data_IF_624850566905
#
_entry.id   IF_624850566905
#
_cell.length_a   1.000
_cell.length_b   1.000
_cell.length_c   1.000
_cell.angle_alpha   90.00
_cell.angle_beta   90.00
_cell.angle_gamma   90.00
#
_symmetry.space_group_name_H-M   'P 1'
#
loop_
_entity.id
_entity.type
_entity.pdbx_description
1 polymer ?
#
# COMPACT_ATOMS: atom_id res chain seq x y z
N UNK A 1 -2.62 -4.95 -27.31
CA UNK A 1 -1.37 -5.13 -26.23
C UNK A 1 -1.30 -5.67 -24.89
N UNK A 2 -1.10 -6.94 -24.55
CA UNK A 2 -0.99 -7.74 -23.04
C UNK A 2 0.03 -7.11 -22.53
N UNK A 3 -0.26 -6.06 -21.57
CA UNK A 3 1.03 -5.69 -20.70
C UNK A 3 1.32 -6.89 -20.16
N UNK A 4 2.66 -7.02 -20.09
CA UNK A 4 3.71 -8.01 -19.17
C UNK A 4 2.92 -7.47 -17.48
N UNK A 5 2.16 -8.39 -16.32
CA UNK A 5 2.49 -7.82 -15.03
C UNK A 5 4.20 -7.80 -14.85
N UNK A 6 4.07 -6.46 -13.70
CA UNK A 6 5.42 -6.42 -12.89
C UNK A 6 5.73 -6.78 -11.46
N UNK A 7 4.38 -7.70 -11.29
CA UNK A 7 4.52 -8.75 -10.29
C UNK A 7 3.51 -9.44 -10.50
N UNK A 8 3.77 -11.12 -10.47
CA UNK A 8 3.19 -12.30 -10.59
C UNK A 8 3.20 -13.44 -9.49
N UNK A 9 2.28 -13.80 -8.57
CA UNK A 9 2.15 -14.67 -7.66
C UNK A 9 1.31 -15.83 -8.11
N UNK A 10 1.86 -16.84 -8.36
CA UNK A 10 1.23 -17.89 -8.51
C UNK A 10 1.37 -19.23 -7.94
N UNK A 11 0.14 -19.14 -7.00
CA UNK A 11 -0.35 -20.10 -6.35
C UNK A 11 0.81 -20.60 -5.09
N UNK A 12 1.03 -19.37 -4.28
CA UNK A 12 2.08 -19.66 -3.37
C UNK A 12 1.47 -19.42 -2.21
N UNK A 13 1.71 -20.68 -1.38
CA UNK A 13 1.83 -20.99 0.19
C UNK A 13 2.89 -21.11 1.04
N UNK A 14 2.61 -20.66 2.43
CA UNK A 14 3.67 -20.37 2.98
C UNK A 14 3.07 -20.45 4.77
N UNK A 15 4.26 -20.90 5.21
CA UNK A 15 4.13 -21.61 6.80
C UNK A 15 5.27 -21.13 7.14
N UNK A 16 5.69 -20.45 8.49
CA UNK A 16 6.52 -20.37 9.17
C UNK A 16 6.52 -21.63 10.03
N UNK A 17 7.83 -22.22 10.50
CA UNK A 17 8.53 -22.57 11.13
C UNK A 17 8.07 -22.13 12.76
N UNK A 18 7.70 -23.16 13.48
CA UNK A 18 8.04 -22.87 15.00
C UNK A 18 8.74 -23.67 15.59
N UNK A 19 9.26 -23.41 16.71
CA UNK A 19 9.99 -24.37 17.50
C UNK A 19 9.54 -25.78 17.95
N UNK A 20 10.19 -26.85 17.66
CA UNK A 20 9.06 -28.21 17.99
C UNK A 20 7.79 -28.75 17.65
N UNK A 21 6.52 -27.79 17.33
CA UNK A 21 5.82 -27.60 17.56
C UNK A 21 4.86 -27.72 15.67
N UNK A 22 5.78 -27.83 15.34
CA UNK A 22 4.83 -28.11 13.80
C UNK A 22 4.88 -26.04 13.15
N UNK A 23 4.35 -26.73 11.63
CA UNK A 23 4.22 -25.15 10.96
C UNK A 23 3.09 -24.97 11.34
N UNK A 24 2.87 -23.55 10.94
CA UNK A 24 1.60 -22.59 11.22
C UNK A 24 1.60 -21.89 9.80
N UNK A 25 0.62 -22.43 9.07
CA UNK A 25 0.16 -22.28 7.78
C UNK A 25 -0.26 -20.68 7.40
N UNK A 26 0.33 -19.84 7.10
CA UNK A 26 0.06 -18.42 6.66
C UNK A 26 -0.75 -17.79 5.13
N UNK A 27 0.01 -18.44 4.31
CA UNK A 27 -0.45 -18.02 2.63
C UNK A 27 -1.35 -19.96 2.10
N UNK A 28 -2.52 -20.05 1.70
CA UNK A 28 -2.29 -20.90 1.24
C UNK A 28 -3.31 -20.49 -0.35
N UNK A 29 -2.67 -21.28 -1.49
CA UNK A 29 -2.84 -20.95 -2.71
C UNK A 29 -3.40 -19.53 -2.95
N UNK A 30 -2.56 -18.40 -2.99
CA UNK A 30 -2.94 -17.44 -2.96
C UNK A 30 -2.10 -17.24 -4.67
N UNK A 31 -3.16 -16.25 -5.95
CA UNK A 31 -2.75 -16.01 -6.86
C UNK A 31 -3.43 -14.66 -7.43
N UNK A 32 -2.22 -13.83 -7.69
CA UNK A 32 -2.84 -12.45 -8.23
C UNK A 32 -1.75 -12.13 -9.12
N UNK A 33 -2.04 -10.92 -10.01
CA UNK A 33 -0.92 -10.20 -10.54
C UNK A 33 -1.09 -8.78 -9.87
N UNK A 34 0.12 -7.72 -10.76
CA UNK A 34 0.27 -6.51 -10.33
C UNK A 34 0.67 -5.82 -11.54
N UNK A 35 -0.34 -4.80 -12.37
CA UNK A 35 0.56 -4.44 -13.49
C UNK A 35 1.13 -2.82 -13.16
N UNK A 36 2.14 -2.57 -14.25
CA UNK A 36 2.62 -0.97 -14.49
C UNK A 36 1.89 -0.40 -14.32
N UNK A 37 2.06 0.71 -13.07
CA UNK A 37 1.48 2.31 -12.80
C UNK A 37 -0.05 1.54 -12.15
N UNK A 38 -0.67 0.26 -11.45
CA UNK A 38 -1.61 0.24 -10.97
C UNK A 38 -1.54 0.12 -9.20
N UNK A 39 -2.35 0.42 -8.49
CA UNK A 39 -2.31 0.96 -7.42
C UNK A 39 -3.33 -0.14 -6.44
N UNK A 40 -2.95 -0.72 -5.88
CA UNK A 40 -3.44 -2.33 -5.15
C UNK A 40 -3.34 -2.37 -3.80
N UNK A 41 -4.80 -1.98 -3.32
CA UNK A 41 -5.42 -2.50 -1.86
C UNK A 41 -4.90 -3.76 -1.20
N UNK A 42 -4.06 -4.27 -0.70
CA UNK A 42 -4.33 -5.58 0.60
C UNK A 42 -5.27 -5.47 1.66
N UNK A 43 -6.20 -5.81 1.78
CA UNK A 43 -7.14 -5.74 3.01
C UNK A 43 -7.65 -6.87 3.61
N UNK A 44 -7.61 -6.89 4.89
CA UNK A 44 -7.85 -8.48 5.67
C UNK A 44 -7.70 -7.85 7.16
N UNK A 45 -8.33 -8.83 8.01
CA UNK A 45 -8.02 -8.77 9.40
C UNK A 45 -6.46 -9.15 9.82
N UNK A 46 -6.42 -8.69 11.37
CA UNK A 46 -5.45 -8.94 11.71
C UNK A 46 -4.56 -10.68 11.64
N UNK A 47 -3.82 -11.37 11.12
CA UNK A 47 -3.14 -12.26 10.89
C UNK A 47 -4.26 -13.21 10.03
N UNK A 48 -4.64 -12.26 8.52
CA UNK A 48 -5.04 -13.23 7.47
C UNK A 48 -3.79 -13.58 6.11
N UNK A 49 -2.61 -13.06 7.07
CA UNK A 49 -1.08 -13.13 5.77
C UNK A 49 -0.78 -11.89 4.94
N UNK A 50 -1.45 -10.65 5.18
CA UNK A 50 -1.01 -9.12 4.76
C UNK A 50 0.45 -8.95 4.24
N UNK A 51 0.95 -8.94 5.55
CA UNK A 51 2.48 -8.87 6.13
C UNK A 51 3.44 -9.73 5.50
N UNK A 52 2.72 -11.06 5.48
CA UNK A 52 3.67 -12.22 5.16
C UNK A 52 3.59 -12.04 3.56
N UNK A 53 2.37 -11.80 2.88
CA UNK A 53 2.27 -11.67 1.32
C UNK A 53 2.68 -10.66 1.11
N UNK A 54 3.06 -9.28 1.51
CA UNK A 54 4.10 -8.21 1.09
C UNK A 54 5.67 -8.40 1.10
N UNK A 55 5.87 -9.37 1.81
CA UNK A 55 7.01 -9.78 2.15
C UNK A 55 7.97 -10.53 0.73
N UNK A 56 6.93 -11.66 0.82
CA UNK A 56 7.39 -12.34 -0.63
C UNK A 56 7.52 -11.21 -1.97
N UNK A 57 6.36 -10.28 -2.19
CA UNK A 57 6.22 -9.22 -3.57
C UNK A 57 7.95 -8.48 -3.78
N UNK A 58 8.71 -8.53 -2.77
CA UNK A 58 10.39 -8.41 -3.34
C UNK A 58 11.27 -8.94 -2.17
N UNK A 59 11.20 -10.24 -2.29
CA UNK A 59 11.74 -11.54 -2.13
C UNK A 59 12.53 -11.18 -0.94
N UNK A 60 11.98 -10.85 0.21
CA UNK A 60 12.34 -11.58 2.02
C UNK A 60 12.23 -12.39 2.57
N UNK A 61 10.71 -12.32 2.08
CA UNK A 61 10.38 -14.07 2.12
C UNK A 61 10.25 -14.87 0.80
N UNK A 62 10.82 -16.28 0.54
CA UNK A 62 10.38 -17.04 -0.56
C UNK A 62 9.46 -18.13 -0.09
N UNK A 63 8.48 -18.24 -1.01
CA UNK A 63 7.12 -19.21 -0.78
C UNK A 63 7.88 -20.32 -0.44
N UNK A 64 7.15 -21.74 -0.06
CA UNK A 64 7.34 -22.94 0.21
C UNK A 64 6.87 -23.53 -0.97
N UNK A 65 5.55 -23.27 -1.49
CA UNK A 65 5.38 -23.87 -2.77
C UNK A 65 4.39 -22.52 -3.99
N UNK A 66 4.73 -22.68 -4.72
CA UNK A 66 4.43 -21.80 -5.57
C UNK A 66 5.17 -20.85 -6.10
N UNK A 67 5.49 -19.68 -6.92
CA UNK A 67 6.25 -18.74 -7.46
C UNK A 67 5.76 -17.48 -7.52
N UNK A 68 6.60 -16.50 -7.08
CA UNK A 68 6.67 -15.06 -7.04
C UNK A 68 7.43 -14.65 -8.14
N UNK A 69 7.02 -13.84 -9.50
CA UNK A 69 7.62 -13.43 -10.41
C UNK A 69 8.07 -11.45 -9.97
N UNK A 70 9.19 -11.23 -10.40
CA UNK A 70 8.91 -9.30 -10.23
C UNK A 70 9.57 -9.15 -12.01
N UNK A 71 9.17 -8.31 -12.59
CA UNK A 71 9.39 -8.03 -13.88
C UNK A 71 10.41 -9.30 -14.79
N UNK A 72 9.27 -10.47 -14.77
CA UNK A 72 10.08 -11.76 -15.51
C UNK A 72 10.97 -12.43 -14.06
N UNK A 73 11.51 -11.69 -12.91
CA UNK A 73 12.69 -12.63 -12.31
C UNK A 73 12.08 -14.03 -11.23
N UNK A 74 12.47 -14.58 -11.28
CA UNK A 74 11.74 -15.73 -9.80
C UNK A 74 12.28 -14.95 -8.52
N UNK A 75 12.19 -14.57 -7.83
CA UNK A 75 12.28 -14.26 -6.21
C UNK A 75 12.95 -15.51 -5.79
N UNK A 76 12.95 -16.65 -6.36
CA UNK A 76 13.96 -17.61 -5.78
C UNK A 76 14.94 -17.55 -6.57
N UNK A 77 15.34 -17.02 -7.44
CA UNK A 77 16.88 -17.01 -7.97
C UNK A 77 17.38 -15.96 -6.78
N UNK A 78 18.48 -16.66 -6.21
CA UNK A 78 19.32 -15.61 -4.98
C UNK A 78 20.19 -14.78 -5.51
N UNK A 79 20.92 -15.21 -6.94
CA UNK A 79 21.58 -14.16 -8.16
C UNK A 79 21.16 -13.29 -8.28
N UNK A 80 19.85 -12.88 -9.03
CA UNK A 80 19.39 -12.09 -9.45
C UNK A 80 18.24 -11.18 -8.44
N UNK A 81 18.66 -11.98 -6.85
CA UNK A 81 17.50 -11.28 -5.84
C UNK A 81 17.64 -9.53 -5.90
N UNK A 82 18.79 -8.82 -5.78
CA UNK A 82 19.06 -7.39 -6.31
C UNK A 82 18.41 -6.59 -7.04
N UNK A 83 18.20 -7.57 -8.31
CA UNK A 83 17.44 -6.80 -9.29
C UNK A 83 15.82 -6.61 -8.65
N UNK A 84 15.21 -7.74 -7.99
CA UNK A 84 13.92 -7.39 -7.61
C UNK A 84 13.78 -6.58 -6.30
N UNK A 85 14.88 -6.62 -5.80
CA UNK A 85 14.81 -5.80 -4.79
C UNK A 85 15.09 -4.21 -4.96
N UNK A 86 15.85 -4.15 -6.41
CA UNK A 86 15.76 -2.14 -7.05
C UNK A 86 14.68 -2.48 -7.50
N UNK A 87 14.02 -3.45 -8.17
CA UNK A 87 12.12 -3.14 -8.80
C UNK A 87 11.10 -2.89 -7.91
N UNK A 88 11.06 -3.65 -6.51
CA UNK A 88 10.35 -3.66 -5.93
C UNK A 88 10.64 -3.11 -4.24
N UNK A 89 10.56 -1.33 -3.68
CA UNK A 89 11.06 -0.87 -2.90
C UNK A 89 9.70 -1.52 -1.55
N UNK A 90 10.24 -1.58 -0.41
CA UNK A 90 9.48 -1.70 0.44
C UNK A 90 9.72 -0.64 2.22
N UNK A 91 8.33 -0.53 2.17
CA UNK A 91 8.52 0.54 3.34
C UNK A 91 7.80 -0.28 4.40
N UNK A 92 8.39 -0.76 5.93
CA UNK A 92 7.88 -1.08 6.26
C UNK A 92 6.90 -0.48 7.62
N UNK A 93 6.30 -0.85 8.38
CA UNK A 93 5.17 -0.21 9.56
C UNK A 93 5.89 0.54 10.77
N UNK A 94 6.83 0.03 10.94
CA UNK A 94 7.98 0.84 12.28
C UNK A 94 9.31 1.29 11.47
N UNK A 95 9.09 2.72 11.33
CA UNK A 95 10.53 3.56 10.61
C UNK A 95 11.46 2.88 11.26
N UNK A 96 11.67 3.20 12.89
CA UNK A 96 12.75 3.17 13.52
C UNK A 96 13.73 1.55 13.56
N UNK A 97 12.61 0.20 12.67
CA UNK A 97 13.43 -0.86 12.14
C UNK A 97 13.70 -0.53 10.52
N UNK A 98 14.01 0.16 9.93
CA UNK A 98 14.58 0.63 8.57
C UNK A 98 15.42 1.62 8.44
N UNK A 99 15.25 2.42 9.45
CA UNK A 99 15.92 3.86 9.72
C UNK A 99 17.25 3.33 10.04
N UNK A 100 18.89 3.16 9.50
CA UNK A 100 19.69 2.80 10.10
C UNK A 100 21.38 3.80 10.57
N UNK A 101 20.86 4.92 9.55
CA UNK A 101 22.25 5.72 9.65
C UNK A 101 21.69 6.90 10.59
N UNK A 102 22.49 7.33 11.21
CA UNK A 102 23.11 8.55 11.97
C UNK A 102 22.45 10.13 12.03
N UNK A 103 22.30 10.62 10.13
CA UNK A 103 22.06 11.69 9.93
C UNK A 103 20.69 11.16 8.84
N UNK A 104 20.00 11.72 8.16
CA UNK A 104 18.86 11.45 7.46
C UNK A 104 19.22 11.74 6.05
N UNK A 105 20.36 12.09 5.53
CA UNK A 105 21.06 12.31 4.43
C UNK A 105 22.06 10.63 3.84
N UNK A 106 22.37 10.24 4.70
CA UNK A 106 23.14 9.05 5.08
C UNK A 106 22.25 7.79 4.88
N UNK A 107 21.15 8.27 5.84
CA UNK A 107 19.98 6.98 5.70
C UNK A 107 19.59 6.70 4.15
N UNK A 108 19.08 8.16 3.25
CA UNK A 108 18.15 7.61 2.04
C UNK A 108 19.49 7.42 1.17
N UNK A 109 20.94 7.61 1.55
CA UNK A 109 21.88 7.19 0.50
C UNK A 109 22.11 5.68 0.92
N UNK A 110 22.08 5.05 2.04
CA UNK A 110 22.21 3.82 2.26
C UNK A 110 21.65 2.92 1.52
N UNK A 111 20.54 3.06 0.74
CA UNK A 111 19.76 2.23 -0.15
C UNK A 111 20.09 2.37 -1.61
N UNK A 112 21.09 3.50 -2.28
CA UNK A 112 21.97 3.97 -3.39
C UNK A 112 22.81 3.24 -3.27
N UNK A 113 23.91 3.27 -2.54
CA UNK A 113 25.09 2.67 -2.17
C UNK A 113 24.92 0.62 -2.28
N UNK A 114 23.86 0.44 -1.19
CA UNK A 114 23.81 -1.17 -1.99
C UNK A 114 23.41 -1.76 -3.24
N UNK A 115 22.47 -0.47 -3.36
CA UNK A 115 22.40 -0.51 -5.53
C UNK A 115 23.78 -0.05 -6.49
N UNK A 116 24.53 0.10 -6.20
CA UNK A 116 25.66 0.45 -6.64
C UNK A 116 25.70 1.86 -7.34
N UNK A 117 25.12 3.02 -6.97
CA UNK A 117 24.90 4.24 -7.94
C UNK A 117 26.00 4.54 -7.22
N UNK A 118 26.47 5.21 -8.90
CA UNK A 118 27.49 6.08 -8.81
C UNK A 118 27.22 7.28 -7.76
N UNK A 119 28.46 7.82 -6.90
CA UNK A 119 28.68 9.12 -6.02
C UNK A 119 28.48 9.77 -6.57
N UNK A 120 28.42 10.28 -8.24
CA UNK A 120 27.76 11.62 -8.74
C UNK A 120 26.36 11.75 -9.01
N UNK A 121 25.63 10.53 -8.95
CA UNK A 121 24.68 10.44 -9.60
C UNK A 121 23.49 10.46 -7.77
N UNK A 122 24.44 10.23 -6.92
CA UNK A 122 23.83 9.65 -5.40
C UNK A 122 22.84 11.46 -4.94
N UNK A 123 23.65 12.46 -5.19
CA UNK A 123 23.29 13.81 -4.58
C UNK A 123 21.82 14.37 -5.38
N UNK A 124 21.98 13.88 -6.30
CA UNK A 124 20.63 14.61 -7.07
C UNK A 124 19.46 13.71 -6.96
N UNK A 125 19.50 12.17 -6.75
CA UNK A 125 18.25 11.48 -6.04
C UNK A 125 18.03 11.81 -4.87
N UNK A 126 19.43 12.02 -3.92
CA UNK A 126 18.97 11.95 -2.38
C UNK A 126 17.67 13.72 -2.35
N UNK A 127 18.38 14.23 -3.14
CA UNK A 127 17.75 15.72 -3.33
C UNK A 127 16.14 15.43 -3.76
N UNK A 128 15.82 14.80 -4.72
CA UNK A 128 14.68 14.59 -5.63
C UNK A 128 13.73 13.67 -4.44
N UNK A 129 14.66 13.08 -3.72
CA UNK A 129 13.75 11.88 -2.72
C UNK A 129 13.20 12.65 -1.49
N UNK A 130 14.17 13.16 -0.99
CA UNK A 130 13.59 14.36 0.35
C UNK A 130 12.56 15.21 -0.78
N UNK A 131 12.47 15.86 -1.01
CA UNK A 131 12.04 17.10 -1.60
C UNK A 131 10.48 16.22 -2.32
N UNK A 132 10.44 15.07 -2.53
CA UNK A 132 9.37 14.04 -2.88
C UNK A 132 8.35 14.02 -1.76
N UNK A 133 8.96 14.14 -0.43
CA UNK A 133 8.26 13.47 0.56
C UNK A 133 8.46 14.80 1.56
N UNK A 134 8.89 15.71 1.33
CA UNK A 134 8.54 17.25 1.79
C UNK A 134 9.75 17.09 3.30
N UNK A 135 10.70 16.91 2.95
CA UNK A 135 11.80 16.15 3.84
C UNK A 135 13.04 16.87 4.01
N UNK A 136 13.41 18.23 2.50
CA UNK A 136 14.55 18.44 2.24
C UNK A 136 15.24 19.18 3.64
N UNK A 137 14.22 19.83 4.01
CA UNK A 137 14.93 21.08 5.44
C UNK A 137 15.74 20.19 6.33
N UNK A 138 15.39 18.64 6.72
CA UNK A 138 15.61 17.74 8.03
C UNK A 138 17.38 17.10 7.35
N UNK A 139 17.49 17.05 6.02
CA UNK A 139 18.42 16.70 5.54
C UNK A 139 19.62 16.51 6.25
N UNK A 140 19.95 17.50 6.99
CA UNK A 140 21.35 16.97 8.20
C UNK A 140 21.25 16.76 9.49
N UNK A 141 19.47 16.30 9.78
CA UNK A 141 18.92 16.20 11.03
C UNK A 141 19.19 14.68 11.32
N UNK A 142 19.55 14.42 12.75
CA UNK A 142 19.48 13.33 13.15
C UNK A 142 18.26 12.30 13.17
N UNK A 143 17.87 11.46 12.79
CA UNK A 143 16.35 10.75 12.92
C UNK A 143 15.90 10.54 14.43
N UNK A 144 16.52 10.52 15.22
CA UNK A 144 16.26 10.18 16.55
C UNK A 144 15.44 11.59 17.20
N UNK A 145 15.49 12.64 16.51
CA UNK A 145 15.14 14.24 16.65
C UNK A 145 13.39 14.28 15.62
N UNK A 146 13.70 13.07 15.04
CA UNK A 146 12.23 13.07 14.08
C UNK A 146 10.97 12.71 14.57
N UNK A 147 10.06 13.12 14.13
CA UNK A 147 8.36 12.57 14.60
C UNK A 147 8.32 11.42 14.00
N UNK A 148 7.32 10.22 14.27
CA UNK A 148 6.89 8.90 13.96
C UNK A 148 6.66 9.61 12.65
N UNK A 149 6.11 10.48 12.17
CA UNK A 149 5.58 10.46 10.92
C UNK A 149 6.48 11.22 9.75
N UNK A 150 7.37 11.89 10.27
CA UNK A 150 8.80 12.70 9.70
C UNK A 150 9.65 11.64 9.51
N UNK A 151 9.85 10.13 10.55
CA UNK A 151 10.92 8.98 10.32
C UNK A 151 10.23 8.24 9.34
N UNK A 152 8.67 8.00 9.22
CA UNK A 152 8.53 7.08 7.92
C UNK A 152 8.38 8.28 6.76
N UNK A 153 8.33 9.35 6.61
CA UNK A 153 8.59 9.93 5.06
C UNK A 153 9.95 9.83 4.68
N UNK A 154 11.25 9.99 5.67
CA UNK A 154 12.38 9.40 5.17
C UNK A 154 12.50 8.16 5.09
N UNK A 155 11.68 6.82 5.49
CA UNK A 155 12.04 5.80 5.09
C UNK A 155 11.69 5.84 3.63
N UNK A 156 10.26 6.42 3.54
CA UNK A 156 9.78 6.42 2.12
C UNK A 156 10.75 7.04 1.16
N UNK A 157 11.19 7.98 1.40
CA UNK A 157 12.71 8.45 0.79
C UNK A 157 14.14 8.06 0.21
N UNK A 158 14.00 7.08 1.62
CA UNK A 158 15.24 6.04 1.10
C UNK A 158 15.17 4.46 -0.01
N UNK A 159 13.84 4.85 0.22
CA UNK A 159 13.18 3.51 -0.91
C UNK A 159 12.74 4.44 -2.45
N UNK A 160 12.45 5.77 -2.18
CA UNK A 160 12.52 6.43 -3.84
C UNK A 160 13.90 7.12 -4.45
N UNK A 161 14.44 7.38 -3.83
CA UNK A 161 15.88 7.23 -4.09
C UNK A 161 16.76 6.09 -4.81
N UNK A 162 16.06 5.28 -4.55
CA UNK A 162 16.63 3.90 -5.37
C UNK A 162 15.50 3.94 -6.94
N UNK A 163 14.40 4.50 -7.07
CA UNK A 163 14.06 4.81 -8.38
C UNK A 163 13.11 3.16 -8.53
N UNK A 164 12.44 2.61 -7.30
CA UNK A 164 11.72 1.66 -7.63
C UNK A 164 10.87 1.66 -9.01
N UNK A 165 10.23 0.46 -9.57
CA UNK A 165 9.30 0.32 -10.08
C UNK A 165 7.65 0.17 -9.34
N UNK A 166 7.89 -0.04 -8.25
CA UNK A 166 6.77 -0.72 -7.63
C UNK A 166 7.61 0.15 -6.29
N UNK A 167 6.18 0.52 -5.43
CA UNK A 167 6.26 0.56 -3.53
C UNK A 167 4.97 -0.13 -2.98
N UNK A 168 5.47 -1.00 -2.06
CA UNK A 168 4.80 -1.50 -1.47
C UNK A 168 4.66 -0.87 0.15
N UNK A 169 4.04 -0.89 0.46
CA UNK A 169 3.79 0.04 1.76
C UNK A 169 2.63 -0.83 2.90
N UNK A 170 3.61 -1.99 3.69
CA UNK A 170 3.47 -2.75 4.79
C UNK A 170 3.08 -1.96 6.06
N UNK A 171 1.35 -1.62 6.25
CA UNK A 171 0.92 -0.47 7.16
C UNK A 171 1.57 0.31 7.15
N UNK A 172 2.18 1.24 6.54
CA UNK A 172 3.29 2.45 6.59
C UNK A 172 2.56 3.51 7.36
N UNK A 173 1.21 3.81 7.30
CA UNK A 173 0.52 4.63 8.26
C UNK A 173 -0.17 4.58 9.97
N UNK A 174 0.37 3.15 10.21
CA UNK A 174 -0.59 2.36 11.00
C UNK A 174 -0.22 3.30 12.64
N UNK A 175 0.95 3.58 12.44
CA UNK A 175 1.89 3.98 13.91
C UNK A 175 1.67 5.47 13.46
N UNK A 176 1.05 6.34 13.14
CA UNK A 176 0.61 7.58 12.05
C UNK A 176 -0.52 8.13 12.84
N UNK A 177 -0.59 9.57 13.65
CA UNK A 177 -1.60 10.41 14.08
C UNK A 177 -2.25 10.48 12.42
N UNK A 178 -3.69 11.38 12.28
CA UNK A 178 -4.34 11.98 11.33
C UNK A 178 -3.72 12.30 10.64
N UNK A 179 -2.94 13.48 11.11
CA UNK A 179 -2.15 14.72 9.81
C UNK A 179 -1.13 13.58 9.21
N UNK A 180 -0.22 13.08 9.88
CA UNK A 180 1.10 12.71 9.27
C UNK A 180 0.35 11.33 8.67
N UNK A 181 -0.83 10.46 8.25
CA UNK A 181 -1.40 9.55 7.62
C UNK A 181 -1.86 10.14 6.68
N UNK A 182 -2.70 11.72 6.26
CA UNK A 182 -2.97 12.19 5.16
C UNK A 182 -1.93 12.74 4.37
N UNK A 183 -0.60 13.56 5.02
CA UNK A 183 0.37 13.51 4.27
C UNK A 183 1.16 12.72 3.57
N UNK A 184 1.38 11.50 4.34
CA UNK A 184 1.98 10.52 3.61
C UNK A 184 1.05 9.79 2.40
N UNK A 185 -0.61 9.77 2.74
CA UNK A 185 -1.36 9.61 1.62
C UNK A 185 -1.18 10.28 0.09
N UNK A 186 -1.22 11.70 0.79
CA UNK A 186 -0.99 12.59 -0.22
C UNK A 186 0.38 12.12 -1.15
N UNK A 187 1.27 12.08 -0.58
CA UNK A 187 2.95 11.45 -1.40
C UNK A 187 2.49 10.39 -1.77
N UNK A 188 1.63 9.62 -1.27
CA UNK A 188 1.32 8.01 -2.43
C UNK A 188 0.63 7.99 -3.21
N UNK A 189 -0.64 9.26 -3.69
CA UNK A 189 -1.28 9.61 -4.58
C UNK A 189 -0.91 10.32 -5.42
N UNK A 190 0.23 10.98 -4.97
CA UNK A 190 1.13 11.79 -6.10
C UNK A 190 1.92 10.89 -6.79
N UNK A 191 2.71 10.22 -5.96
CA UNK A 191 3.88 9.16 -7.13
C UNK A 191 2.47 8.28 -8.14
N UNK A 192 1.30 7.39 -7.80
CA UNK A 192 0.62 6.89 -8.51
C UNK A 192 0.13 7.78 -9.28
N UNK A 193 -0.27 8.80 -9.59
CA UNK A 193 -0.37 9.98 -10.48
C UNK A 193 0.71 10.29 -11.66
N UNK A 194 1.55 9.97 -11.22
CA UNK A 194 3.01 10.23 -12.01
C UNK A 194 3.03 8.61 -12.36
N UNK A 195 2.48 7.77 -12.22
CA UNK A 195 3.09 6.65 -13.06
C UNK A 195 3.30 5.04 -12.07
N UNK A 196 3.90 5.67 -10.75
CA UNK A 196 4.66 4.33 -9.81
C UNK A 196 3.44 3.96 -9.44
N UNK A 197 3.77 2.37 -9.35
CA UNK A 197 2.83 1.20 -8.88
C UNK A 197 3.22 0.65 -7.66
N UNK A 198 2.03 1.12 -6.72
CA UNK A 198 1.63 0.99 -5.70
C UNK A 198 0.97 -0.15 -5.07
N UNK A 199 1.59 -0.88 -4.21
CA UNK A 199 0.91 -2.07 -3.20
C UNK A 199 0.44 -1.54 -1.90
N UNK A 200 -0.15 -1.05 -1.38
CA UNK A 200 -0.49 -0.73 -0.12
C UNK A 200 -1.73 -2.04 1.14
N UNK A 201 -0.89 -2.57 1.95
CA UNK A 201 -1.47 -3.23 3.02
C UNK A 201 -2.29 -2.20 3.81
N UNK A 202 -2.88 -2.74 4.54
CA UNK A 202 -3.69 -1.46 5.13
C UNK A 202 -4.78 -2.32 5.72
N UNK A 203 -5.29 -1.67 7.07
CA UNK A 203 -6.51 -1.70 7.70
C UNK A 203 -7.44 -0.96 7.42
N UNK A 204 -7.11 0.34 7.16
CA UNK A 204 -7.51 2.24 7.01
C UNK A 204 -8.44 1.99 5.53
N UNK A 205 -9.46 2.07 5.64
CA UNK A 205 -10.75 2.04 4.39
C UNK A 205 -10.61 3.44 3.71
N UNK A 206 -10.19 4.14 4.27
CA UNK A 206 -9.80 5.63 3.69
C UNK A 206 -8.78 5.79 2.68
N UNK A 207 -7.64 4.54 2.98
CA UNK A 207 -6.55 4.44 2.17
C UNK A 207 -7.09 3.81 0.72
N UNK A 208 -8.11 2.83 1.15
CA UNK A 208 -8.10 1.78 -0.05
C UNK A 208 -9.00 2.61 -1.22
N UNK A 209 -9.77 3.44 -0.59
CA UNK A 209 -10.43 4.21 -1.56
C UNK A 209 -9.92 5.14 -3.21
N UNK A 210 -8.81 5.15 -2.70
CA UNK A 210 -7.72 5.64 -3.72
C UNK A 210 -6.73 4.45 -4.94
N UNK A 211 -7.31 3.59 -4.26
CA UNK A 211 -6.62 2.01 -5.31
C UNK A 211 -7.48 1.86 -6.31
N UNK A 212 -6.93 1.58 -7.56
CA UNK A 212 -7.88 1.00 -8.41
C UNK A 212 -8.38 -0.32 -8.48
N UNK A 213 -7.56 -1.15 -7.43
CA UNK A 213 -8.29 -2.83 -7.26
C UNK A 213 -7.88 -2.61 -5.50
N UNK A 214 -8.76 -3.97 -5.17
CA UNK A 214 -8.47 -3.65 -3.88
C UNK A 214 -8.88 -5.82 -3.85
N UNK A 215 -7.88 -6.30 -2.94
CA UNK A 215 -7.93 -7.70 -2.85
C UNK A 215 -7.85 -7.83 -0.87
N UNK A 216 -8.86 -8.63 -0.82
CA UNK A 216 -9.43 -9.41 0.38
C UNK A 216 -9.11 -10.60 0.64
N UNK A 217 -8.37 -10.22 1.96
CA UNK A 217 -7.37 -11.45 2.33
C UNK A 217 -8.47 -11.79 4.16
N UNK A 218 -8.65 -13.53 4.01
CA UNK A 218 -8.51 -14.07 5.53
C UNK A 218 -8.49 -15.57 4.67
N UNK A 219 -7.82 -15.96 6.35
CA UNK A 219 -7.13 -17.48 6.47
C UNK A 219 -5.74 -17.32 5.50
N UNK A 220 -5.08 -16.13 4.94
CA UNK A 220 -4.29 -16.85 4.02
C UNK A 220 -4.63 -17.26 2.69
N UNK A 221 -5.83 -16.49 2.45
CA UNK A 221 -6.52 -16.65 0.87
C UNK A 221 -7.20 -15.16 0.65
N UNK A 222 -7.24 -15.14 -0.71
CA UNK A 222 -8.02 -14.46 -1.33
C UNK A 222 -9.06 -14.87 -1.48
N UNK A 223 -10.15 -13.75 -0.84
CA UNK A 223 -11.94 -14.24 -0.68
C UNK A 223 -12.29 -13.51 -1.95
N UNK A 224 -12.08 -12.06 -2.09
CA UNK A 224 -13.04 -10.97 -2.88
C UNK A 224 -11.78 -10.47 -3.56
N UNK A 225 -11.95 -9.78 -4.99
CA UNK A 225 -11.51 -9.07 -5.34
C UNK A 225 -12.17 -7.64 -6.44
N UNK A 226 -12.07 -7.21 -6.73
CA UNK A 226 -12.29 -5.79 -7.53
C UNK A 226 -11.60 -4.09 -7.30
N UNK A 227 -12.99 -3.40 -7.70
CA UNK A 227 -12.61 -2.21 -7.70
C UNK A 227 -13.45 -1.83 -6.32
N UNK A 228 -12.24 -0.87 -5.68
CA UNK A 228 -12.75 -0.23 -4.18
C UNK A 228 -14.71 -0.19 -3.92
N UNK A 229 -15.13 0.30 -5.11
CA UNK A 229 -16.88 0.58 -5.20
C UNK A 229 -17.47 -1.43 -5.07
N UNK A 230 -16.98 -1.69 -6.18
CA UNK A 230 -17.51 -3.03 -5.84
C UNK A 230 -16.89 -3.83 -4.74
N UNK A 231 -15.95 -3.87 -4.41
CA UNK A 231 -15.84 -4.22 -2.92
C UNK A 231 -16.49 -3.71 -1.92
N UNK A 232 -16.43 -2.61 -1.61
CA UNK A 232 -17.53 -1.81 -0.57
C UNK A 232 -19.13 -1.57 -0.44
N UNK A 233 -19.68 -2.05 -1.64
CA UNK A 233 -21.01 -2.40 -2.33
C UNK A 233 -20.87 -3.70 -1.55
N UNK A 234 -20.68 -4.78 -1.07
CA UNK A 234 -21.08 -5.81 -0.76
C UNK A 234 -20.46 -5.82 1.11
N UNK A 235 -21.26 -5.02 1.43
CA UNK A 235 -20.94 -4.52 3.43
C UNK A 235 -21.34 -5.65 4.05
N UNK A 236 -22.60 -6.67 3.51
CA UNK A 236 -22.81 -7.92 4.40
C UNK A 236 -21.50 -8.71 4.89
N UNK A 237 -20.83 -9.11 3.35
CA UNK A 237 -19.80 -10.41 3.33
C UNK A 237 -18.13 -9.32 4.11
N UNK A 238 -18.00 -7.94 3.96
CA UNK A 238 -17.00 -7.55 4.74
C UNK A 238 -17.19 -7.18 5.86
N UNK A 239 -18.09 -7.32 6.67
CA UNK A 239 -18.73 -7.48 8.25
C UNK A 239 -18.69 -8.87 8.69
N UNK A 240 -18.81 -9.61 7.31
CA UNK A 240 -18.52 -11.10 7.99
C UNK A 240 -17.32 -11.71 8.15
N UNK A 241 -16.20 -11.09 7.57
CA UNK A 241 -14.60 -10.72 7.27
C UNK A 241 -14.47 -10.17 8.55
N UNK A 242 -15.12 -9.56 9.58
CA UNK A 242 -15.14 -8.09 10.62
C UNK A 242 -14.00 -7.04 9.93
N UNK A 243 -14.63 -7.06 8.69
CA UNK A 243 -14.00 -5.33 8.00
C UNK A 243 -14.61 -4.45 8.15
N UNK A 244 -14.46 -3.10 8.13
CA UNK A 244 -15.48 -2.57 7.94
C UNK A 244 -15.47 -1.58 6.73
N UNK A 245 -16.25 -0.42 6.44
CA UNK A 245 -16.03 -0.29 5.13
C UNK A 245 -16.48 1.67 5.53
N UNK A 246 -15.55 2.40 4.65
CA UNK A 246 -15.63 3.96 4.23
C UNK A 246 -17.50 4.22 5.43
N UNK A 247 -16.57 5.25 6.11
CA UNK A 247 -18.00 5.99 6.62
C UNK A 247 -19.12 6.74 5.45
N UNK A 248 -18.22 7.20 4.61
CA UNK A 248 -19.18 7.77 2.88
C UNK A 248 -19.88 6.45 2.94
N UNK A 249 -19.49 5.26 2.50
CA UNK A 249 -20.49 4.29 2.28
C UNK A 249 -21.62 3.66 3.32
N UNK A 250 -20.93 3.63 4.34
CA UNK A 250 -22.15 3.67 5.31
C UNK A 250 -22.99 4.62 5.86
N UNK A 251 -22.50 5.54 5.48
CA UNK A 251 -23.63 7.04 5.35
C UNK A 251 -24.59 7.05 4.29
N UNK A 252 -24.00 6.82 3.47
CA UNK A 252 -24.32 6.49 2.00
C UNK A 252 -25.90 5.15 1.98
N UNK A 253 -25.91 4.25 1.99
CA UNK A 253 -26.56 2.91 2.45
C UNK A 253 -27.54 3.36 3.82
N UNK A 254 -27.11 4.09 4.80
CA UNK A 254 -28.31 4.61 5.80
C UNK A 254 -29.08 5.27 5.42
N UNK A 255 -28.71 6.46 4.48
CA UNK A 255 -29.85 7.39 3.99
C UNK A 255 -30.80 6.57 2.81
N UNK A 256 -30.16 5.63 2.11
CA UNK A 256 -30.41 5.34 0.97
C UNK A 256 -31.78 4.58 1.56
N UNK A 257 -31.35 3.56 2.85
CA UNK A 257 -32.53 3.11 3.55
C UNK A 257 -33.89 3.59 3.78
N UNK A 258 -33.58 5.21 3.70
CA UNK A 258 -34.53 6.26 4.27
C UNK A 258 -35.64 6.76 2.84
N UNK A 259 -34.61 7.43 2.43
CA UNK A 259 -34.50 7.78 0.98
C UNK A 259 -33.77 7.30 -0.34
N UNK A 260 -34.83 6.50 -0.90
CA UNK A 260 -34.17 5.61 -1.87
C UNK A 260 -33.65 6.37 -3.05
N UNK A 261 -33.61 7.94 -3.19
CA UNK A 261 -33.02 9.06 -4.12
C UNK A 261 -32.17 8.90 -3.69
N UNK A 262 -31.41 8.84 -2.89
CA UNK A 262 -29.84 9.17 -2.73
C UNK A 262 -29.29 7.65 -3.13
N UNK A 263 -28.17 8.35 -3.80
CA UNK A 263 -27.11 6.77 -4.23
C UNK A 263 -26.59 5.66 -2.97
N UNK A 264 -26.86 4.52 -3.10
CA UNK A 264 -25.97 3.75 -1.68
C UNK A 264 -24.47 3.58 -2.28
N UNK A 265 -24.01 3.73 -3.46
CA UNK A 265 -22.88 2.73 -3.64
C UNK A 265 -21.44 4.12 -3.82
N UNK A 266 -21.85 5.34 -2.75
CA UNK A 266 -20.70 6.35 -2.63
C UNK A 266 -19.53 5.62 -1.76
N UNK A 267 -18.60 6.12 -2.06
CA UNK A 267 -17.31 5.37 -1.20
C UNK A 267 -16.27 6.69 -0.66
N UNK A 268 -16.26 8.12 -1.02
CA UNK A 268 -15.91 9.29 -0.74
C UNK A 268 -17.10 10.44 -0.11
N UNK A 269 -16.08 11.08 0.51
CA UNK A 269 -16.98 12.28 1.44
C UNK A 269 -17.41 13.42 0.48
N UNK A 270 -16.29 13.61 -0.27
CA UNK A 270 -17.43 15.01 -1.36
C UNK A 270 -18.59 13.97 -2.09
N UNK A 271 -18.52 12.81 -2.63
CA UNK A 271 -19.25 12.21 -3.14
C UNK A 271 -20.79 12.22 -2.12
N UNK A 272 -20.44 12.19 -1.17
CA UNK A 272 -21.55 12.02 -0.12
C UNK A 272 -22.08 14.02 -0.15
N UNK A 273 -21.48 14.79 -0.21
CA UNK A 273 -21.61 15.86 0.15
C UNK A 273 -22.14 16.92 -1.47
N UNK A 274 -21.70 16.07 -2.31
CA UNK A 274 -22.19 16.29 -4.23
C UNK A 274 -23.50 15.93 -3.84
N UNK A 275 -23.56 14.66 -3.26
CA UNK A 275 -24.97 13.83 -3.31
C UNK A 275 -26.43 14.82 -2.55
N UNK A 276 -25.80 14.91 -1.57
CA UNK A 276 -26.53 16.13 -1.09
C UNK A 276 -27.21 16.98 -1.32
N UNK A 277 -26.02 18.21 -2.01
CA UNK A 277 -26.31 19.15 -2.64
C UNK A 277 -27.32 19.07 -4.10
N UNK A 278 -26.82 17.99 -4.63
CA UNK A 278 -27.90 17.52 -5.99
C UNK A 278 -29.35 17.13 -5.34
N UNK A 279 -29.62 17.04 -4.63
CA UNK A 279 -31.35 16.54 -3.53
C UNK A 279 -31.80 17.55 -3.15
N UNK A 280 -31.22 18.62 -2.86
CA UNK A 280 -31.33 19.58 -2.20
C UNK A 280 -32.06 20.95 -3.56
N UNK A 281 -31.17 20.87 -4.69
CA UNK A 281 -31.68 21.88 -5.13
C UNK A 281 -32.92 21.18 -6.26
N UNK A 282 -32.52 19.49 -6.68
CA UNK A 282 -34.19 19.06 -6.92
C UNK A 282 -35.19 19.25 -6.61
N UNK A 283 -35.39 19.50 -4.80
CA UNK A 283 -36.18 20.51 -4.16
C UNK A 283 -36.43 21.55 -4.00
N UNK A 284 -35.94 22.50 -4.26
CA UNK A 284 -35.74 23.70 -4.65
C UNK A 284 -36.57 24.02 -6.39
N UNK A 285 -36.18 23.20 -7.16
CA UNK A 285 -37.29 23.79 -8.47
C UNK A 285 -38.44 23.26 -8.32
N UNK A 286 -38.35 22.07 -7.59
CA UNK A 286 -40.12 21.39 -7.63
C UNK A 286 -40.86 21.94 -6.72
N UNK A 287 -40.15 22.98 -5.85
CA UNK A 287 -40.81 23.93 -4.64
C UNK A 287 -41.21 25.35 -5.31
N UNK A 288 -41.01 25.87 -6.61
CA UNK A 288 -41.02 26.97 -6.92
C UNK A 288 -41.81 27.01 -8.14
#
# INVERSE_FOLDING_TARGET
MTTNPLIRVENVSFSYQMNQDGQVPVLQNVSFEVYPGEYVAIIGHNGSGKSTLSKHLNGILIPRTGDVFVNGINTRDKTRIHEVRSTVGMVFQHPDNQIVATIVEDDVAFGLENIGVPPGEMKERIDAALEAVGMSAFRHRPPHHLSGGQKQRIAIAGILAMRPQCLVLDEATSMLDTYGRQDILAVVRRLHREGMTIVTVTHHMSEVVAADRVIVMEAGRIVLEGTPREVFSRQERLRELHLDVPDASRIASLVHAQFPGFSPDLIENDEVVGEVDRLANRRAEVSG
#
